data_IF_545669030659
#
_entry.id   IF_545669030659
#
_cell.length_a   1.000
_cell.length_b   1.000
_cell.length_c   1.000
_cell.angle_alpha   90.00
_cell.angle_beta   90.00
_cell.angle_gamma   90.00
#
_symmetry.space_group_name_H-M   'P 1'
#
loop_
_entity.id
_entity.type
_entity.pdbx_description
1 polymer ?
#
# COMPACT_ATOMS: atom_id res chain seq x y z
N UNK A 1 40.82 50.85 1.40
CA UNK A 1 39.80 49.81 2.29
C UNK A 1 38.64 48.96 1.82
N UNK A 2 38.60 48.06 1.65
CA UNK A 2 38.33 46.64 1.68
C UNK A 2 36.49 46.28 1.04
N UNK A 3 37.17 45.84 -0.61
CA UNK A 3 35.40 45.69 -1.37
C UNK A 3 35.41 44.32 -1.51
N UNK A 4 35.76 43.01 -0.15
CA UNK A 4 35.96 42.05 -0.09
C UNK A 4 34.34 41.21 0.81
N UNK A 5 34.09 42.17 1.14
CA UNK A 5 32.73 41.89 2.40
C UNK A 5 32.28 41.72 1.71
N UNK A 6 31.14 41.46 0.54
CA UNK A 6 30.08 40.85 -0.47
C UNK A 6 30.12 39.67 -0.45
N UNK A 7 31.32 39.30 -1.31
CA UNK A 7 32.01 37.96 -2.02
C UNK A 7 31.84 37.22 -0.63
N UNK A 8 32.03 36.90 0.86
CA UNK A 8 32.04 36.23 1.51
C UNK A 8 30.75 35.98 2.30
N UNK A 9 29.62 36.95 2.28
CA UNK A 9 28.54 36.80 2.31
C UNK A 9 27.76 35.79 1.24
N UNK A 10 27.71 35.92 0.62
CA UNK A 10 27.76 35.08 -1.16
C UNK A 10 27.94 33.74 -0.61
N UNK A 11 29.01 33.27 -0.81
CA UNK A 11 29.52 32.23 -0.65
C UNK A 11 29.12 31.32 0.65
N UNK A 12 28.58 31.98 2.36
CA UNK A 12 28.21 31.39 2.61
C UNK A 12 26.63 30.99 2.44
N UNK A 13 25.98 31.82 1.96
CA UNK A 13 24.87 31.48 1.76
C UNK A 13 24.09 30.18 0.66
N UNK A 14 25.64 30.38 -0.62
CA UNK A 14 25.60 29.29 -0.92
C UNK A 14 25.94 27.76 -0.52
N UNK A 15 26.94 27.69 0.64
CA UNK A 15 27.15 26.74 1.28
C UNK A 15 25.98 26.23 2.09
N UNK A 16 25.38 27.40 2.69
CA UNK A 16 24.51 26.48 3.70
C UNK A 16 23.53 26.16 2.99
N UNK A 17 23.01 26.60 1.24
CA UNK A 17 22.19 26.18 0.80
C UNK A 17 22.28 24.92 0.20
N UNK A 18 23.43 24.56 -0.49
CA UNK A 18 24.49 22.90 -0.76
C UNK A 18 23.55 21.86 0.31
N UNK A 19 24.03 22.49 1.93
CA UNK A 19 24.10 21.49 2.42
C UNK A 19 22.73 21.32 3.11
N UNK A 20 21.71 22.19 2.73
CA UNK A 20 20.34 22.01 3.38
C UNK A 20 19.64 20.70 2.09
N UNK A 21 20.21 21.13 0.60
CA UNK A 21 19.82 20.15 -0.15
C UNK A 21 20.28 18.96 -0.21
N UNK A 22 21.74 19.01 0.55
CA UNK A 22 22.27 17.63 0.64
C UNK A 22 21.39 16.79 1.57
N UNK A 23 21.13 17.07 3.01
CA UNK A 23 20.86 16.67 3.81
C UNK A 23 19.12 16.28 3.98
N UNK A 24 18.58 16.89 2.58
CA UNK A 24 17.06 16.55 2.58
C UNK A 24 17.26 15.60 1.59
N UNK A 25 17.99 15.29 0.44
CA UNK A 25 18.40 14.09 -0.10
C UNK A 25 18.96 12.86 0.65
N UNK A 26 19.48 12.95 1.39
CA UNK A 26 19.64 12.05 2.49
C UNK A 26 18.59 11.35 3.20
N UNK A 27 17.89 12.50 4.17
CA UNK A 27 16.77 12.07 4.63
C UNK A 27 15.71 11.50 3.92
N UNK A 28 15.34 11.84 2.75
CA UNK A 28 14.39 11.15 1.98
C UNK A 28 15.30 9.60 1.29
N UNK A 29 16.09 9.43 1.11
CA UNK A 29 16.98 7.95 0.69
C UNK A 29 16.67 7.45 1.56
N UNK A 30 16.99 7.56 2.95
CA UNK A 30 17.00 7.21 3.99
C UNK A 30 15.47 6.65 4.33
N UNK A 31 14.61 7.23 4.23
CA UNK A 31 13.07 7.50 4.64
C UNK A 31 12.13 6.75 3.95
N UNK A 32 12.38 6.87 2.22
CA UNK A 32 11.22 6.91 1.41
C UNK A 32 10.69 5.67 1.22
N UNK A 33 9.18 5.48 1.50
CA UNK A 33 8.31 3.86 1.41
C UNK A 33 8.37 3.60 -0.17
N UNK A 34 8.73 2.39 -0.21
CA UNK A 34 8.10 1.50 -1.58
C UNK A 34 7.74 0.48 -1.43
N UNK A 35 6.62 0.16 -2.24
CA UNK A 35 5.98 -1.22 -1.99
C UNK A 35 6.65 -2.46 -3.66
N UNK A 36 6.49 -3.35 -2.72
CA UNK A 36 7.23 -4.60 -3.53
C UNK A 36 6.18 -5.88 -3.25
N UNK A 37 5.92 -6.36 -4.35
CA UNK A 37 5.49 -7.45 -4.83
C UNK A 37 6.51 -8.68 -4.36
N UNK A 38 7.04 -9.48 -3.33
CA UNK A 38 7.79 -10.63 -3.54
C UNK A 38 7.18 -12.22 -3.35
N UNK A 39 7.21 -12.86 -4.66
CA UNK A 39 6.40 -14.68 -4.07
C UNK A 39 4.97 -14.19 -3.97
N UNK A 40 4.13 -13.69 -3.92
CA UNK A 40 2.44 -13.51 -3.74
C UNK A 40 2.80 -12.66 -2.32
N UNK A 41 3.47 -12.20 -1.51
CA UNK A 41 3.43 -11.35 -0.42
C UNK A 41 3.70 -9.62 -0.76
N UNK A 42 3.21 -8.96 -0.68
CA UNK A 42 3.29 -7.69 -0.45
C UNK A 42 4.40 -6.98 0.58
N UNK A 43 4.92 -6.58 0.32
CA UNK A 43 6.54 -6.02 1.40
C UNK A 43 6.68 -4.76 1.30
N UNK A 44 7.00 -3.86 2.33
CA UNK A 44 6.76 -2.37 2.06
C UNK A 44 8.19 -2.13 2.53
N UNK A 45 9.18 -1.67 1.71
CA UNK A 45 10.12 -1.16 1.95
C UNK A 45 10.55 0.05 2.59
N UNK A 46 11.75 0.76 3.20
CA UNK A 46 12.31 1.59 3.72
C UNK A 46 13.55 1.63 3.62
N UNK A 47 13.71 3.20 2.80
CA UNK A 47 14.91 3.43 2.46
C UNK A 47 15.93 2.91 1.15
N UNK A 48 16.35 3.36 0.15
CA UNK A 48 17.40 3.01 -0.58
C UNK A 48 17.83 1.17 -0.16
N UNK A 49 18.54 1.25 0.83
CA UNK A 49 18.86 -0.62 1.16
C UNK A 49 17.67 -0.70 1.23
N UNK A 50 16.27 -0.90 1.08
CA UNK A 50 14.81 -1.56 1.32
C UNK A 50 14.92 -2.20 2.15
N UNK A 51 15.33 -1.49 3.71
CA UNK A 51 14.82 -2.32 4.98
C UNK A 51 13.49 -2.65 5.02
N UNK A 52 13.04 -3.90 5.20
CA UNK A 52 11.59 -4.84 5.01
C UNK A 52 10.98 -3.46 6.22
N UNK A 53 9.97 -3.25 6.37
CA UNK A 53 9.17 -2.00 7.34
C UNK A 53 7.69 -2.91 7.63
N UNK A 54 7.00 -3.33 7.05
CA UNK A 54 6.05 -4.00 7.05
C UNK A 54 5.79 -4.83 5.85
N UNK A 55 4.90 -6.36 5.88
CA UNK A 55 4.42 -7.53 5.42
C UNK A 55 2.97 -7.47 5.14
N UNK A 56 2.51 -7.53 4.05
CA UNK A 56 1.47 -7.91 3.85
C UNK A 56 1.15 -9.01 3.81
N UNK A 57 0.52 -9.57 4.64
CA UNK A 57 0.10 -11.34 4.76
C UNK A 57 -1.00 -11.91 4.07
N UNK A 58 -1.51 -12.49 4.02
CA UNK A 58 -2.75 -13.00 3.40
C UNK A 58 -3.26 -13.04 4.90
N UNK A 59 -5.03 -12.07 5.18
CA UNK A 59 -5.28 -12.42 5.98
C UNK A 59 -4.87 -11.06 7.61
N UNK A 60 -3.45 -10.79 6.69
CA UNK A 60 -2.78 -10.23 8.01
C UNK A 60 -2.48 -8.62 7.95
N UNK A 61 -2.97 -7.48 7.42
CA UNK A 61 -2.91 -5.77 6.96
C UNK A 61 -2.10 -6.15 7.58
N UNK A 62 -1.00 -5.51 7.65
CA UNK A 62 -0.20 -4.49 8.14
C UNK A 62 -0.28 -3.00 8.61
N UNK A 63 -0.24 -2.95 9.69
CA UNK A 63 -0.80 -1.30 10.69
C UNK A 63 0.11 -0.26 9.86
N UNK A 64 -0.53 0.40 8.27
CA UNK A 64 0.18 1.11 7.91
C UNK A 64 0.14 2.93 7.98
N UNK A 65 -1.28 2.61 8.84
CA UNK A 65 -1.34 4.18 9.36
C UNK A 65 -0.11 4.58 10.45
N UNK A 66 0.35 3.10 11.40
CA UNK A 66 1.70 3.65 11.93
C UNK A 66 2.89 3.67 11.67
N UNK A 67 3.22 3.30 10.28
CA UNK A 67 4.24 3.87 8.97
C UNK A 67 4.15 5.09 8.87
N UNK A 68 3.20 5.64 8.07
CA UNK A 68 2.91 6.81 7.98
C UNK A 68 2.60 8.12 8.47
N UNK A 69 2.77 8.20 9.87
CA UNK A 69 2.14 9.25 10.87
C UNK A 69 2.60 10.40 11.04
N UNK A 70 3.68 10.49 10.23
CA UNK A 70 4.36 12.27 9.91
C UNK A 70 3.23 12.87 8.47
N UNK A 71 2.11 12.13 8.13
CA UNK A 71 1.59 12.92 6.92
C UNK A 71 0.17 12.33 6.88
N UNK A 72 -0.43 13.68 7.74
CA UNK A 72 -1.91 13.30 7.68
C UNK A 72 -2.91 12.79 6.07
N UNK A 73 -2.47 13.01 5.39
CA UNK A 73 -3.12 12.56 4.23
C UNK A 73 -2.72 11.04 4.01
N UNK A 74 -1.36 10.82 4.33
CA UNK A 74 -1.13 9.87 4.16
C UNK A 74 -1.31 8.79 4.67
N UNK A 75 -1.82 9.03 6.57
CA UNK A 75 -2.79 8.29 7.38
C UNK A 75 -4.08 7.83 6.74
N UNK A 76 -4.82 8.81 6.00
CA UNK A 76 -5.79 9.12 5.89
C UNK A 76 -6.33 7.69 4.64
N UNK A 77 -5.44 7.72 3.90
CA UNK A 77 -5.36 6.66 2.79
C UNK A 77 -4.90 5.50 3.68
N UNK A 78 -4.00 5.23 4.07
CA UNK A 78 -3.33 3.96 5.05
C UNK A 78 -4.74 3.28 6.01
N UNK A 79 -5.59 4.61 6.11
CA UNK A 79 -7.22 4.08 7.38
C UNK A 79 -7.54 3.41 5.60
N UNK A 80 -8.21 3.96 4.83
CA UNK A 80 -9.08 2.90 3.66
C UNK A 80 -8.37 1.61 3.24
N UNK A 81 -6.66 1.47 3.28
CA UNK A 81 -6.11 0.65 3.24
C UNK A 81 -6.80 -0.79 3.88
N UNK A 82 -6.71 -0.54 5.18
CA UNK A 82 -6.73 -1.19 6.70
C UNK A 82 -8.01 -1.54 6.27
N UNK A 83 -9.21 -0.84 6.08
CA UNK A 83 -10.51 -1.06 6.48
C UNK A 83 -11.03 -2.01 5.13
N UNK A 84 -10.42 -1.73 3.80
CA UNK A 84 -11.01 -2.62 2.60
C UNK A 84 -9.88 -3.83 2.66
N UNK A 85 -8.87 -4.13 3.05
CA UNK A 85 -7.48 -5.32 2.52
C UNK A 85 -7.96 -6.92 3.10
N UNK A 86 -8.40 -6.52 4.70
CA UNK A 86 -8.51 -8.05 4.92
C UNK A 86 -9.72 -8.60 4.61
N UNK A 87 -11.40 -7.77 4.77
CA UNK A 87 -12.44 -7.59 4.78
C UNK A 87 -12.27 -8.43 3.17
N UNK A 88 -11.79 -7.31 2.32
CA UNK A 88 -11.70 -7.84 1.22
C UNK A 88 -11.22 -9.29 0.71
N UNK A 89 -9.96 -9.63 1.20
CA UNK A 89 -9.37 -11.16 1.10
C UNK A 89 -9.91 -12.35 1.89
N UNK A 90 -11.09 -12.12 2.66
CA UNK A 90 -11.69 -12.99 3.51
C UNK A 90 -13.13 -13.38 2.27
N UNK A 91 -13.63 -12.45 1.67
CA UNK A 91 -14.76 -12.33 0.50
C UNK A 91 -14.36 -13.20 -0.64
N UNK A 92 -13.11 -12.65 -1.29
CA UNK A 92 -12.80 -13.29 -2.18
C UNK A 92 -12.35 -14.75 -1.96
N UNK A 93 -11.80 -15.25 -0.63
CA UNK A 93 -11.64 -16.07 -0.56
C UNK A 93 -13.12 -17.37 -0.13
N UNK A 94 -13.81 -16.79 0.25
CA UNK A 94 -14.71 -17.20 0.68
C UNK A 94 -15.45 -17.58 -0.92
N UNK A 95 -15.56 -16.33 -1.68
CA UNK A 95 -15.87 -16.78 -3.43
C UNK A 95 -15.22 -17.88 -3.58
N UNK A 96 -14.18 -17.79 -3.94
CA UNK A 96 -13.39 -19.08 -4.16
C UNK A 96 -13.91 -20.65 -3.78
N UNK A 97 -13.95 -20.67 -1.85
CA UNK A 97 -14.60 -21.59 -1.66
C UNK A 97 -16.29 -22.26 -2.08
N UNK A 98 -16.66 -20.79 -2.60
CA UNK A 98 -18.42 -21.29 -3.01
C UNK A 98 -17.85 -21.89 -4.13
N UNK A 99 -17.05 -21.55 -4.88
CA UNK A 99 -17.10 -21.68 -6.49
C UNK A 99 -16.62 -23.64 -6.55
N UNK A 100 -15.65 -23.36 -5.74
CA UNK A 100 -15.04 -24.92 -5.53
C UNK A 100 -16.45 -25.78 -5.24
N UNK A 101 -17.05 -25.45 -3.93
CA UNK A 101 -18.46 -26.07 -4.41
C UNK A 101 -19.53 -26.20 -4.95
N UNK A 102 -19.54 -25.40 -5.71
CA UNK A 102 -20.35 -25.22 -6.99
C UNK A 102 -20.06 -26.49 -7.91
N UNK A 103 -18.89 -25.99 -8.30
CA UNK A 103 -18.07 -27.06 -9.57
C UNK A 103 -18.34 -28.70 -8.54
N UNK A 104 -18.27 -28.83 -7.59
CA UNK A 104 -18.02 -30.03 -6.57
C UNK A 104 -19.86 -30.56 -7.26
N UNK A 105 -20.86 -30.06 -6.63
CA UNK A 105 -21.60 -30.02 -6.70
C UNK A 105 -22.32 -30.20 -7.98
N UNK A 106 -21.71 -30.10 -9.35
CA UNK A 106 -22.32 -30.09 -10.89
C UNK A 106 -21.94 -30.90 -11.18
N UNK A 107 -21.13 -31.98 -10.76
CA UNK A 107 -20.27 -33.28 -10.85
C UNK A 107 -21.32 -34.40 -9.67
N UNK A 108 -22.53 -33.78 -9.06
CA UNK A 108 -23.11 -35.01 -8.15
C UNK A 108 -24.43 -35.30 -8.95
N UNK A 109 -25.31 -36.14 -9.44
CA UNK A 109 -26.32 -36.60 -10.06
C UNK A 109 -27.63 -36.21 -9.41
N UNK A 110 -28.25 -35.57 -10.16
CA UNK A 110 -29.55 -35.20 -9.19
C UNK A 110 -29.22 -33.88 -8.42
N UNK A 111 -28.37 -33.14 -8.39
CA UNK A 111 -28.48 -32.25 -7.47
C UNK A 111 -29.57 -30.98 -7.98
N UNK A 112 -30.83 -30.62 -7.08
CA UNK A 112 -31.44 -29.40 -7.58
C UNK A 112 -30.66 -28.26 -7.93
N UNK A 113 -30.74 -27.82 -9.49
CA UNK A 113 -30.74 -26.74 -10.36
C UNK A 113 -31.03 -25.49 -9.73
N UNK A 114 -31.58 -25.47 -8.92
CA UNK A 114 -31.45 -24.13 -8.16
C UNK A 114 -30.11 -23.72 -7.02
N UNK A 115 -29.70 -25.08 -6.48
CA UNK A 115 -28.87 -24.90 -5.52
C UNK A 115 -27.40 -24.61 -6.89
N UNK A 116 -27.32 -25.15 -7.44
CA UNK A 116 -26.19 -24.72 -8.57
C UNK A 116 -26.14 -23.62 -8.97
N UNK A 117 -27.57 -23.10 -8.92
CA UNK A 117 -27.00 -21.48 -10.10
C UNK A 117 -26.74 -20.61 -8.37
N UNK A 118 -27.57 -20.86 -7.49
CA UNK A 118 -27.13 -19.98 -6.38
C UNK A 118 -25.88 -20.08 -5.42
N UNK A 119 -25.32 -21.25 -5.81
CA UNK A 119 -24.03 -21.66 -5.48
C UNK A 119 -22.90 -20.53 -6.87
N UNK A 120 -23.30 -20.72 -8.15
CA UNK A 120 -22.49 -19.62 -8.72
C UNK A 120 -22.83 -18.35 -8.48
N UNK A 121 -24.13 -17.63 -8.04
CA UNK A 121 -24.31 -16.56 -7.96
C UNK A 121 -23.82 -16.05 -6.92
N UNK A 122 -23.45 -16.39 -6.03
CA UNK A 122 -22.81 -16.17 -4.43
C UNK A 122 -21.57 -16.08 -5.03
N UNK A 123 -20.95 -17.10 -5.47
CA UNK A 123 -19.52 -17.41 -5.81
C UNK A 123 -18.77 -15.89 -6.70
N UNK A 124 -19.69 -15.79 -7.60
CA UNK A 124 -19.44 -14.73 -8.19
C UNK A 124 -19.57 -13.05 -8.03
N UNK A 125 -20.73 -13.32 -6.49
CA UNK A 125 -21.06 -11.98 -6.35
C UNK A 125 -19.82 -11.74 -5.18
N UNK A 126 -19.28 -12.48 -4.46
CA UNK A 126 -18.48 -12.41 -3.16
C UNK A 126 -16.98 -12.11 -4.24
N UNK A 127 -16.73 -13.02 -5.02
CA UNK A 127 -15.94 -12.57 -5.99
C UNK A 127 -15.33 -11.01 -6.49
N UNK A 128 -16.78 -10.99 -7.33
CA UNK A 128 -16.85 -9.27 -7.78
C UNK A 128 -16.44 -8.05 -6.52
N UNK A 129 -17.22 -8.46 -5.22
CA UNK A 129 -17.34 -7.36 -3.99
C UNK A 129 -15.74 -7.55 -3.26
N UNK A 130 -15.34 -8.70 -3.15
CA UNK A 130 -14.18 -8.95 -2.43
C UNK A 130 -12.55 -8.06 -3.68
N UNK A 131 -13.06 -8.28 -4.87
CA UNK A 131 -11.77 -7.87 -5.54
C UNK A 131 -11.96 -6.32 -5.92
N UNK A 132 -13.33 -6.05 -5.85
CA UNK A 132 -13.26 -4.45 -5.95
C UNK A 132 -13.11 -4.06 -4.46
N UNK A 133 -12.93 -4.44 -3.31
CA UNK A 133 -12.35 -4.00 -2.28
C UNK A 133 -10.95 -4.25 -2.05
N UNK A 134 -10.44 -5.27 -2.36
CA UNK A 134 -9.10 -5.38 -2.85
C UNK A 134 -8.44 -4.48 -3.71
N UNK A 135 -8.88 -3.84 -4.58
CA UNK A 135 -8.35 -3.12 -6.20
C UNK A 135 -8.29 -1.43 -5.34
N UNK A 136 -9.65 -1.17 -3.91
CA UNK A 136 -9.65 0.02 -3.38
C UNK A 136 -8.37 0.10 -2.51
N UNK A 137 -8.42 -1.49 -1.54
CA UNK A 137 -7.16 -1.05 -0.66
C UNK A 137 -5.89 -0.88 -1.51
N UNK A 138 -5.53 -1.76 -2.78
CA UNK A 138 -4.28 -1.26 -3.18
C UNK A 138 -3.88 0.26 -3.59
N UNK A 139 -5.11 0.82 -4.19
CA UNK A 139 -5.18 2.34 -4.97
C UNK A 139 -4.75 2.89 -3.83
N UNK A 140 -5.51 2.83 -2.44
CA UNK A 140 -5.27 3.46 -1.16
C UNK A 140 -3.80 3.67 -0.61
N UNK A 141 -3.23 1.73 -0.51
CA UNK A 141 -1.87 2.07 -0.29
C UNK A 141 -0.96 2.79 -0.91
N UNK A 142 -0.73 3.07 -2.58
CA UNK A 142 0.00 3.80 -3.48
C UNK A 142 -0.40 4.88 -3.24
N UNK A 143 -1.43 5.66 -2.99
CA UNK A 143 -1.58 6.57 -2.65
C UNK A 143 -1.09 7.37 -1.48
N UNK A 144 -0.84 6.77 0.09
CA UNK A 144 -0.36 6.78 1.28
C UNK A 144 1.02 6.21 0.85
N UNK A 145 1.41 5.90 0.68
CA UNK A 145 2.82 6.07 0.13
C UNK A 145 3.63 7.16 -0.46
N UNK A 146 2.55 7.62 -1.56
CA UNK A 146 3.03 8.72 -2.24
C UNK A 146 2.87 9.84 -1.48
N UNK A 147 1.66 9.93 -1.14
CA UNK A 147 1.50 11.49 -0.28
C UNK A 147 2.71 11.18 1.34
N UNK A 148 3.33 10.43 1.90
CA UNK A 148 3.95 9.96 2.56
C UNK A 148 5.75 10.30 2.27
N UNK A 149 5.80 10.07 1.08
CA UNK A 149 7.11 9.85 0.15
C UNK A 149 7.61 11.83 -0.71
N UNK A 150 6.30 12.53 -0.86
CA UNK A 150 5.87 13.62 -0.84
C UNK A 150 6.15 14.63 0.03
N UNK A 151 5.76 14.17 0.96
CA UNK A 151 5.68 15.29 2.24
C UNK A 151 7.61 14.97 3.36
N UNK A 152 8.01 13.95 2.69
CA UNK A 152 9.56 13.66 3.56
C UNK A 152 10.24 15.23 2.75
N UNK A 153 9.89 15.71 1.71
CA UNK A 153 10.72 16.18 0.47
C UNK A 153 10.32 17.72 0.61
N UNK A 154 9.83 17.87 1.80
CA UNK A 154 9.31 19.74 2.51
C UNK A 154 9.97 19.87 3.98
#
# INVERSE_FOLDING_TARGET
MSRLTPVLFGAQLLIMGANAMAAQVSAYDENALRVESRQGNLQILRGIEGTVVARAGIFHPPRLANLVIQSDSAVAEAKIFERNYEPGQWIAALGIATLGAAIGASRIPDVNPVIQVSLYATSFGALGYGGNRLHSAYGALSKAIWWYNRDLKR
#
